data_IF_711855529611
#
_entry.id   IF_711855529611
#
_cell.length_a   1.000
_cell.length_b   1.000
_cell.length_c   1.000
_cell.angle_alpha   90.00
_cell.angle_beta   90.00
_cell.angle_gamma   90.00
#
_symmetry.space_group_name_H-M   'P 1'
#
loop_
_entity.id
_entity.type
_entity.pdbx_description
1 polymer ?
#
# COMPACT_ATOMS: atom_id res chain seq x y z
N UNK A 1 22.15 32.85 -50.21
CA UNK A 1 22.49 31.40 -49.09
C UNK A 1 21.14 31.18 -49.36
N UNK A 2 20.07 29.41 -49.49
CA UNK A 2 19.24 29.01 -49.29
C UNK A 2 19.16 27.80 -47.73
N UNK A 3 17.79 28.40 -47.40
CA UNK A 3 17.75 28.11 -46.01
C UNK A 3 17.43 26.78 -46.41
N UNK A 4 17.65 25.45 -45.47
CA UNK A 4 17.84 23.86 -45.56
C UNK A 4 16.08 23.82 -44.89
N UNK A 5 15.02 23.40 -45.16
CA UNK A 5 14.10 23.08 -44.40
C UNK A 5 14.26 21.49 -43.79
N UNK A 6 14.06 21.57 -42.66
CA UNK A 6 14.42 20.42 -41.68
C UNK A 6 12.89 19.32 -42.23
N UNK A 7 12.92 18.47 -42.96
CA UNK A 7 11.93 17.44 -42.71
C UNK A 7 11.69 17.05 -41.68
N UNK A 8 10.18 17.25 -41.58
CA UNK A 8 9.52 16.43 -40.14
C UNK A 8 9.17 15.24 -40.01
N UNK A 9 9.73 13.99 -40.76
CA UNK A 9 9.75 12.84 -40.23
C UNK A 9 10.76 12.21 -40.15
N UNK A 10 11.12 12.21 -39.33
CA UNK A 10 13.20 11.96 -38.92
C UNK A 10 12.29 11.93 -37.28
N UNK A 11 11.26 12.81 -36.79
CA UNK A 11 11.16 12.78 -34.94
C UNK A 11 9.99 11.99 -34.95
N UNK A 12 8.76 11.15 -35.87
CA UNK A 12 8.03 10.41 -35.96
C UNK A 12 8.74 8.80 -35.44
N UNK A 13 9.75 8.37 -36.27
CA UNK A 13 9.82 7.02 -36.46
C UNK A 13 10.72 6.51 -35.16
N UNK A 14 11.07 7.37 -34.63
CA UNK A 14 11.98 7.54 -33.10
C UNK A 14 11.32 7.31 -32.16
N UNK A 15 10.01 7.23 -32.33
CA UNK A 15 8.47 7.25 -31.42
C UNK A 15 8.21 6.13 -31.30
N UNK A 16 8.13 5.22 -32.24
CA UNK A 16 7.52 4.29 -32.73
C UNK A 16 8.38 2.63 -32.76
N UNK A 17 9.42 3.28 -32.44
CA UNK A 17 10.34 2.05 -31.97
C UNK A 17 10.65 1.19 -30.38
N UNK A 18 9.87 2.54 -29.30
CA UNK A 18 10.22 2.15 -27.93
C UNK A 18 9.05 1.51 -26.98
N UNK A 19 8.13 0.70 -28.18
CA UNK A 19 7.09 0.34 -27.66
C UNK A 19 6.86 -1.39 -28.26
N UNK A 20 7.71 -1.79 -28.59
CA UNK A 20 7.43 -3.47 -28.53
C UNK A 20 8.31 -4.41 -27.61
N UNK A 21 7.53 -4.18 -26.41
CA UNK A 21 7.66 -5.35 -25.74
C UNK A 21 8.02 -7.12 -26.34
N UNK A 22 8.77 -7.87 -25.26
CA UNK A 22 9.33 -9.01 -26.00
C UNK A 22 8.19 -9.93 -25.25
N UNK A 23 8.54 -10.96 -25.77
CA UNK A 23 7.19 -12.12 -25.06
C UNK A 23 7.37 -12.06 -23.74
N UNK A 24 8.53 -12.44 -22.83
CA UNK A 24 8.75 -12.34 -21.75
C UNK A 24 8.32 -11.23 -20.81
N UNK A 25 8.57 -10.13 -21.53
CA UNK A 25 8.31 -8.43 -20.85
C UNK A 25 6.64 -8.78 -20.94
N UNK A 26 6.13 -9.19 -21.91
CA UNK A 26 4.71 -9.32 -22.07
C UNK A 26 3.98 -10.07 -20.91
N UNK A 27 4.59 -10.77 -20.87
CA UNK A 27 3.75 -12.37 -19.68
C UNK A 27 4.08 -11.57 -18.32
N UNK A 28 5.35 -11.00 -18.04
CA UNK A 28 5.43 -10.36 -16.83
C UNK A 28 4.38 -9.05 -16.28
N UNK A 29 4.94 -8.39 -17.82
CA UNK A 29 3.67 -7.01 -17.35
C UNK A 29 1.88 -7.59 -16.99
N UNK A 30 1.81 -9.20 -17.64
CA UNK A 30 0.41 -9.38 -17.61
C UNK A 30 0.27 -10.49 -16.12
N UNK A 31 1.62 -10.50 -15.29
CA UNK A 31 1.41 -11.18 -14.21
C UNK A 31 1.10 -10.19 -13.37
N UNK A 32 2.00 -8.66 -13.19
CA UNK A 32 1.61 -7.55 -12.52
C UNK A 32 0.34 -6.61 -12.67
N UNK A 33 -0.42 -7.19 -13.84
CA UNK A 33 -1.54 -6.44 -13.91
C UNK A 33 -2.54 -7.35 -13.05
N UNK A 34 -2.47 -8.74 -13.26
CA UNK A 34 -3.28 -9.37 -12.34
C UNK A 34 -3.17 -9.40 -10.84
N UNK A 35 -1.83 -8.93 -10.08
CA UNK A 35 -1.46 -8.84 -8.72
C UNK A 35 -2.44 -7.16 -8.29
N UNK A 36 -1.97 -6.54 -9.30
CA UNK A 36 -2.40 -5.04 -9.18
C UNK A 36 -4.23 -4.82 -9.22
N UNK A 37 -4.96 -5.97 -9.89
CA UNK A 37 -6.35 -6.00 -10.37
C UNK A 37 -6.74 -7.15 -9.10
N UNK A 38 -6.08 -7.84 -8.45
CA UNK A 38 -6.47 -8.52 -7.12
C UNK A 38 -6.08 -7.90 -5.93
N UNK A 39 -5.67 -7.01 -5.65
CA UNK A 39 -5.33 -6.00 -4.77
C UNK A 39 -6.41 -4.78 -4.60
N UNK A 40 -6.29 -4.34 -5.60
CA UNK A 40 -7.69 -3.41 -5.88
C UNK A 40 -8.98 -3.43 -6.19
N UNK A 41 -9.42 -5.01 -6.65
CA UNK A 41 -10.44 -5.48 -5.94
C UNK A 41 -10.85 -5.55 -4.85
N UNK A 42 -9.85 -6.04 -3.77
CA UNK A 42 -9.64 -6.71 -2.59
C UNK A 42 -10.17 -5.22 -2.02
N UNK A 43 -9.29 -4.23 -2.08
CA UNK A 43 -9.66 -2.64 -1.54
C UNK A 43 -11.02 -2.01 -1.65
N UNK A 44 -10.92 -2.17 -2.87
CA UNK A 44 -12.69 -1.90 -3.37
C UNK A 44 -13.90 -2.53 -2.29
N UNK A 45 -13.63 -3.79 -2.44
CA UNK A 45 -14.69 -4.57 -1.83
C UNK A 45 -14.82 -3.92 -0.06
N UNK A 46 -13.21 -3.99 0.36
CA UNK A 46 -13.48 -3.57 1.65
C UNK A 46 -14.32 -2.24 1.77
N UNK A 47 -14.35 -0.94 0.63
CA UNK A 47 -14.56 0.30 0.90
C UNK A 47 -16.06 0.37 0.83
N UNK A 48 -16.21 -0.78 -0.29
CA UNK A 48 -17.83 -0.82 -0.35
C UNK A 48 -18.86 -1.09 0.82
N UNK A 49 -18.19 -2.14 1.72
CA UNK A 49 -18.93 -3.36 2.50
C UNK A 49 -18.71 -2.75 4.05
N UNK A 50 -17.61 -2.22 4.64
CA UNK A 50 -17.55 -1.12 5.23
C UNK A 50 -17.49 0.26 5.31
N UNK A 51 -16.86 0.87 4.29
CA UNK A 51 -17.34 2.33 4.18
C UNK A 51 -15.60 3.19 4.73
N UNK A 52 -14.92 2.29 5.11
CA UNK A 52 -13.54 2.74 5.28
C UNK A 52 -12.42 2.35 4.13
N UNK A 53 -11.07 2.88 4.18
CA UNK A 53 -10.21 2.51 3.39
C UNK A 53 -9.40 1.72 4.12
N UNK A 54 -8.69 0.52 2.84
CA UNK A 54 -7.83 -0.68 3.74
C UNK A 54 -6.98 -0.42 4.19
N UNK A 55 -6.40 0.78 4.33
CA UNK A 55 -5.51 1.38 5.25
C UNK A 55 -5.89 1.80 6.50
N UNK A 56 -6.98 2.44 6.47
CA UNK A 56 -7.83 2.47 8.04
C UNK A 56 -8.19 1.40 8.67
N UNK A 57 -8.87 0.04 7.98
CA UNK A 57 -9.44 -1.32 8.11
C UNK A 57 -8.32 -1.61 9.01
N UNK A 58 -7.11 -2.25 8.16
CA UNK A 58 -5.62 -2.59 8.74
C UNK A 58 -5.40 -1.39 10.01
N UNK A 59 -5.47 -0.43 10.14
CA UNK A 59 -5.16 -0.21 11.59
C UNK A 59 -5.68 -0.03 12.43
N UNK A 60 -7.39 -0.03 12.33
CA UNK A 60 -8.27 -0.53 13.19
C UNK A 60 -8.27 -2.03 13.51
N UNK A 61 -7.75 -2.94 13.20
CA UNK A 61 -7.31 -4.74 13.11
C UNK A 61 -5.77 -4.59 13.86
N UNK A 62 -5.04 -3.65 13.82
CA UNK A 62 -3.78 -3.91 14.69
C UNK A 62 -4.29 -3.42 16.16
N UNK A 63 -4.91 -1.75 16.63
CA UNK A 63 -5.46 -1.54 17.43
C UNK A 63 -6.14 -1.83 18.27
N UNK A 64 -7.14 -2.97 17.71
CA UNK A 64 -7.86 -4.31 18.02
C UNK A 64 -7.39 -5.20 19.13
N UNK A 65 -6.13 -5.73 18.46
CA UNK A 65 -5.31 -6.95 18.55
C UNK A 65 -4.32 -6.48 19.83
N UNK A 66 -4.10 -4.87 19.40
CA UNK A 66 -2.77 -4.60 20.25
C UNK A 66 -3.51 -3.50 21.56
N UNK A 67 -4.63 -3.49 22.36
CA UNK A 67 -5.09 -2.33 22.66
C UNK A 67 -4.06 -1.76 23.60
N UNK A 68 -4.12 0.14 23.62
CA UNK A 68 -2.80 0.79 24.33
C UNK A 68 -1.89 0.89 23.47
N UNK A 69 -1.96 0.09 22.28
CA UNK A 69 -0.83 0.70 20.81
C UNK A 69 -0.35 2.10 21.29
N UNK A 70 0.61 2.32 20.63
CA UNK A 70 1.14 3.72 20.78
C UNK A 70 1.00 3.72 19.29
N UNK A 71 1.38 5.41 18.48
CA UNK A 71 1.72 5.30 17.37
C UNK A 71 2.78 5.07 16.38
N UNK A 72 3.55 4.91 16.98
CA UNK A 72 4.93 4.53 16.67
C UNK A 72 4.89 2.87 16.85
N UNK A 73 4.13 2.05 17.69
CA UNK A 73 3.83 1.18 17.40
C UNK A 73 2.94 0.39 16.63
N UNK A 74 1.76 1.32 16.24
CA UNK A 74 1.20 0.85 15.11
C UNK A 74 1.89 1.26 13.62
N UNK A 75 2.77 2.03 13.71
CA UNK A 75 3.41 2.19 12.43
C UNK A 75 4.65 0.89 12.22
N UNK A 76 5.56 0.46 13.11
CA UNK A 76 6.38 -0.56 13.01
C UNK A 76 5.15 -1.88 12.73
N UNK A 77 4.36 -2.03 13.53
CA UNK A 77 3.23 -3.51 13.09
C UNK A 77 2.67 -2.96 11.97
N UNK A 78 2.36 -2.07 10.77
CA UNK A 78 2.20 -1.98 10.05
C UNK A 78 2.73 -1.78 8.71
N UNK A 79 4.28 -1.35 9.16
CA UNK A 79 5.45 -1.70 8.31
C UNK A 79 5.45 0.21 7.82
N UNK A 80 4.91 0.87 7.95
CA UNK A 80 4.42 2.04 7.14
C UNK A 80 5.54 3.32 8.20
N UNK A 81 5.77 4.67 7.40
CA UNK A 81 6.12 5.89 8.28
C UNK A 81 5.67 6.17 9.37
N UNK A 82 5.60 6.84 9.76
CA UNK A 82 4.87 7.08 11.74
C UNK A 82 4.25 8.39 10.95
N UNK A 83 4.65 8.95 9.87
CA UNK A 83 2.97 10.34 9.57
C UNK A 83 2.74 9.18 8.94
N UNK A 84 2.45 8.43 7.91
CA UNK A 84 1.64 7.78 7.59
C UNK A 84 0.09 7.08 8.64
N UNK A 85 1.06 6.56 9.88
CA UNK A 85 -0.24 5.51 11.27
C UNK A 85 -0.39 7.57 11.94
N UNK A 86 0.26 8.54 11.82
CA UNK A 86 -0.26 9.95 12.54
C UNK A 86 -1.30 10.28 12.06
N UNK A 87 -1.40 9.60 10.60
CA UNK A 87 -2.22 10.51 9.72
C UNK A 87 -4.00 9.69 9.65
N UNK A 88 -3.19 8.16 9.54
CA UNK A 88 -5.11 7.02 9.84
C UNK A 88 -4.99 7.26 10.93
N UNK A 89 -4.68 7.43 12.63
CA UNK A 89 -5.22 7.81 13.46
C UNK A 89 -5.92 8.75 13.68
N UNK A 90 -5.43 10.21 13.29
CA UNK A 90 -6.37 11.13 13.36
C UNK A 90 -7.56 11.20 12.26
N UNK A 91 -7.46 10.56 10.91
CA UNK A 91 -8.71 10.35 10.63
C UNK A 91 -9.54 9.09 11.23
N UNK A 92 -9.03 8.01 11.96
CA UNK A 92 -9.65 6.80 12.98
C UNK A 92 -10.71 7.46 14.12
N UNK A 93 -9.90 8.84 14.60
CA UNK A 93 -10.38 9.29 15.87
C UNK A 93 -11.15 10.48 15.31
N UNK A 94 -11.38 11.23 13.94
CA UNK A 94 -12.33 12.32 13.75
C UNK A 94 -13.62 11.50 13.22
N UNK A 95 -13.21 10.13 13.16
CA UNK A 95 -14.23 9.29 12.22
C UNK A 95 -15.12 8.39 13.88
N UNK A 96 -15.24 8.98 14.45
CA UNK A 96 -14.81 8.14 16.16
C UNK A 96 -14.82 7.00 16.51
N UNK A 97 -13.86 6.31 15.50
CA UNK A 97 -14.10 5.03 15.82
C UNK A 97 -12.60 4.14 16.27
N UNK A 98 -12.18 5.16 17.01
CA UNK A 98 -10.43 5.11 18.00
C UNK A 98 -10.78 6.04 18.95
N UNK A 99 -10.51 5.65 20.24
CA UNK A 99 -9.75 6.70 20.94
C UNK A 99 -8.33 6.76 20.99
N UNK A 100 -7.56 8.14 21.02
CA UNK A 100 -6.76 8.52 21.64
C UNK A 100 -6.19 8.82 23.40
N UNK A 101 -5.75 8.15 24.15
CA UNK A 101 -6.05 8.63 25.59
C UNK A 101 -4.57 8.96 25.75
N UNK A 102 -4.12 10.31 26.45
CA UNK A 102 -2.99 10.62 26.95
C UNK A 102 -3.38 10.60 28.67
N UNK A 103 -2.45 9.03 28.64
CA UNK A 103 -2.56 8.37 30.47
C UNK A 103 -1.12 8.01 30.47
N UNK A 104 -1.08 8.90 31.66
CA UNK A 104 0.42 8.32 32.43
C UNK A 104 1.20 10.12 32.67
N UNK A 105 2.20 9.99 33.79
CA UNK A 105 3.18 10.57 33.77
C UNK A 105 3.62 11.48 32.96
N UNK A 106 3.73 10.42 31.68
CA UNK A 106 4.34 11.06 30.41
C UNK A 106 3.11 11.10 29.28
N UNK A 107 2.97 12.55 29.21
CA UNK A 107 1.83 13.25 28.26
C UNK A 107 2.29 13.39 26.83
N UNK A 108 3.09 12.78 26.83
CA UNK A 108 3.81 12.63 25.39
C UNK A 108 3.05 10.83 24.59
N UNK A 109 3.03 10.47 25.56
CA UNK A 109 2.76 9.02 25.16
C UNK A 109 1.01 8.58 24.92
N UNK A 110 0.68 8.10 23.74
CA UNK A 110 -0.99 8.54 23.51
C UNK A 110 -0.82 7.05 22.86
N UNK A 111 -1.87 6.33 24.06
CA UNK A 111 -2.30 5.08 23.90
C UNK A 111 -3.23 5.10 23.16
N UNK A 112 -3.42 4.24 21.98
CA UNK A 112 -5.34 3.98 21.50
C UNK A 112 -5.71 2.72 21.48
N UNK A 113 -7.15 3.08 21.55
CA UNK A 113 -8.17 1.88 21.79
C UNK A 113 -9.25 1.77 20.95
N UNK A 114 -9.70 0.96 20.45
CA UNK A 114 -11.28 0.70 19.34
C UNK A 114 -12.41 0.95 20.25
N UNK A 115 -12.94 2.05 19.80
CA UNK A 115 -14.25 2.06 19.97
C UNK A 115 -15.23 1.09 19.49
N UNK A 116 -16.53 1.36 20.05
CA UNK A 116 -17.67 0.40 19.06
C UNK A 116 -18.09 0.79 18.05
N UNK A 117 -17.92 1.84 17.02
CA UNK A 117 -18.00 2.43 15.71
C UNK A 117 -16.82 1.80 15.06
N UNK A 118 -15.73 1.39 15.51
CA UNK A 118 -14.26 0.35 14.86
C UNK A 118 -14.77 -1.03 14.86
N UNK A 119 -15.46 -1.34 15.93
CA UNK A 119 -15.44 -2.76 15.94
C UNK A 119 -16.25 -2.70 14.79
N UNK A 120 -17.60 -1.93 14.62
CA UNK A 120 -18.58 -2.40 13.98
C UNK A 120 -18.13 -2.58 12.46
N UNK A 121 -16.93 -1.90 12.31
CA UNK A 121 -16.24 -1.61 10.79
C UNK A 121 -15.45 -2.76 10.84
N UNK A 122 -15.04 -3.12 11.85
CA UNK A 122 -14.11 -4.83 11.20
C UNK A 122 -15.02 -5.93 11.41
N UNK A 123 -16.18 -6.18 12.12
CA UNK A 123 -17.00 -7.00 11.48
C UNK A 123 -17.76 -6.83 10.37
N UNK A 124 -17.92 -6.03 9.85
CA UNK A 124 -18.68 -5.83 8.54
C UNK A 124 -17.66 -6.05 7.33
N UNK A 125 -16.17 -5.65 7.14
CA UNK A 125 -15.07 -6.19 6.61
C UNK A 125 -15.08 -7.33 6.07
N UNK A 126 -14.85 -7.52 5.04
CA UNK A 126 -13.90 -8.65 4.83
C UNK A 126 -12.72 -8.63 4.82
N UNK A 127 -11.86 -10.45 5.29
CA UNK A 127 -10.67 -10.04 5.59
C UNK A 127 -9.90 -10.50 4.28
N UNK A 128 -8.92 -10.50 3.65
CA UNK A 128 -7.53 -10.32 5.10
C UNK A 128 -7.36 -8.81 4.98
N UNK A 129 -7.42 -8.06 6.50
CA UNK A 129 -7.10 -6.42 7.14
C UNK A 129 -6.17 -5.93 6.41
N UNK A 130 -5.23 -6.55 6.01
CA UNK A 130 -3.72 -6.21 6.11
C UNK A 130 -3.53 -5.75 4.30
N UNK A 131 -4.27 -6.95 3.79
CA UNK A 131 -4.30 -6.97 2.43
C UNK A 131 -4.62 -8.63 1.48
N UNK A 132 -4.48 -8.69 0.23
CA UNK A 132 -4.56 -10.14 -0.36
C UNK A 132 -3.29 -10.81 -0.22
N UNK A 133 -2.56 -9.35 -0.81
CA UNK A 133 -0.68 -9.72 -1.17
C UNK A 133 0.01 -10.36 -0.15
N UNK A 134 0.09 -9.62 1.34
CA UNK A 134 0.71 -10.10 2.31
C UNK A 134 0.06 -11.24 2.63
N UNK A 135 -0.83 -11.92 2.78
CA UNK A 135 -1.53 -13.16 2.47
C UNK A 135 -1.33 -14.42 2.39
N UNK A 136 -0.76 -13.90 0.58
CA UNK A 136 -0.37 -14.66 -0.51
C UNK A 136 1.13 -14.80 -0.28
N UNK A 137 1.96 -13.71 0.02
CA UNK A 137 3.05 -14.00 0.50
C UNK A 137 3.67 -14.81 1.50
N UNK A 138 2.90 -14.68 2.37
CA UNK A 138 3.04 -15.66 3.58
C UNK A 138 2.85 -17.57 3.56
N UNK A 139 2.23 -17.52 2.05
CA UNK A 139 2.09 -18.88 1.84
C UNK A 139 3.67 -19.15 0.70
N UNK A 140 4.36 -18.32 0.34
CA UNK A 140 5.33 -19.07 -0.60
C UNK A 140 6.54 -19.25 0.64
N UNK A 141 7.25 -20.34 -0.06
CA UNK A 141 8.71 -20.81 0.73
C UNK A 141 9.63 -20.03 0.39
N UNK A 142 11.19 -20.14 1.67
CA UNK A 142 11.28 -19.54 1.45
C UNK A 142 12.46 -18.64 0.30
N UNK A 143 12.54 -20.01 -0.03
CA UNK A 143 13.82 -19.83 -1.58
C UNK A 143 12.61 -19.26 -2.94
N UNK A 144 11.57 -19.07 -2.58
CA UNK A 144 10.92 -18.27 -3.46
C UNK A 144 10.35 -16.99 -3.05
N UNK A 145 10.52 -16.75 -2.15
CA UNK A 145 10.68 -15.29 -1.31
C UNK A 145 11.92 -14.38 -1.65
N UNK A 146 12.97 -14.97 -1.24
CA UNK A 146 14.37 -15.04 -1.64
C UNK A 146 14.46 -13.83 -2.97
N UNK A 147 13.68 -15.26 -4.37
CA UNK A 147 14.07 -14.70 -5.83
C UNK A 147 13.21 -13.61 -6.14
N UNK A 148 11.69 -13.96 -4.84
CA UNK A 148 10.68 -12.79 -5.36
C UNK A 148 11.75 -11.46 -5.07
N UNK A 149 12.09 -11.29 -3.82
CA UNK A 149 12.84 -9.96 -3.38
C UNK A 149 14.14 -9.39 -4.00
N UNK A 150 14.81 -10.63 -4.40
CA UNK A 150 16.05 -9.92 -5.55
C UNK A 150 16.05 -9.45 -6.73
N UNK A 151 14.06 -10.52 -7.73
CA UNK A 151 14.29 -9.62 -9.06
C UNK A 151 13.76 -8.70 -8.82
N UNK A 152 12.93 -8.34 -7.73
CA UNK A 152 11.87 -7.00 -7.58
C UNK A 152 12.75 -5.93 -7.36
N UNK A 153 14.39 -6.15 -6.67
CA UNK A 153 14.89 -5.38 -6.55
C UNK A 153 15.40 -4.42 -7.54
N UNK A 154 15.97 -5.77 -8.37
CA UNK A 154 16.68 -5.27 -9.88
C UNK A 154 15.39 -4.47 -10.79
N UNK A 155 14.20 -4.70 -10.49
CA UNK A 155 13.38 -4.40 -11.19
C UNK A 155 12.53 -2.56 -10.95
N UNK A 156 12.92 -2.57 -9.39
CA UNK A 156 12.95 -1.36 -8.44
C UNK A 156 14.02 -0.41 -9.07
N UNK A 157 15.43 -0.81 -9.38
CA UNK A 157 16.56 0.06 -9.65
C UNK A 157 16.02 0.37 -11.32
N UNK A 158 15.62 -0.64 -11.89
CA UNK A 158 15.09 0.27 -13.42
C UNK A 158 14.33 1.10 -13.65
N UNK A 159 12.93 1.26 -12.56
CA UNK A 159 12.65 2.35 -12.36
C UNK A 159 12.98 3.73 -11.55
N UNK A 160 13.91 3.38 -11.37
CA UNK A 160 14.40 4.86 -10.46
C UNK A 160 13.25 5.13 -9.64
N UNK A 161 12.76 4.29 -8.87
CA UNK A 161 11.91 4.41 -7.92
C UNK A 161 12.44 4.90 -6.40
N UNK A 162 11.54 5.86 -6.12
CA UNK A 162 11.66 6.12 -4.64
C UNK A 162 11.50 5.35 -3.89
N UNK A 163 12.39 4.82 -3.27
CA UNK A 163 12.54 3.65 -2.16
C UNK A 163 11.81 4.06 -0.65
N UNK A 164 11.41 5.35 -0.10
CA UNK A 164 10.25 6.13 0.57
C UNK A 164 9.28 5.68 0.05
N UNK A 165 8.69 5.50 -0.48
CA UNK A 165 7.21 5.14 -1.17
C UNK A 165 7.26 3.70 -0.34
N UNK A 166 7.73 2.55 -0.19
CA UNK A 166 7.51 1.43 0.53
C UNK A 166 7.22 1.79 1.88
N UNK A 167 7.23 2.38 2.33
CA UNK A 167 6.18 2.91 3.95
C UNK A 167 4.95 3.68 2.99
N UNK A 168 4.43 3.59 2.46
CA UNK A 168 3.01 3.93 1.69
C UNK A 168 2.24 2.02 1.70
N UNK A 169 1.18 2.01 2.66
CA UNK A 169 0.20 1.06 2.33
C UNK A 169 -0.24 0.70 0.66
N UNK A 170 -0.37 -0.27 0.21
CA UNK A 170 -0.33 -0.22 -0.96
C UNK A 170 -2.65 0.08 -1.38
N UNK A 171 -2.56 -0.23 0.35
CA UNK A 171 -4.30 0.21 0.65
C UNK A 171 -4.45 1.68 0.11
N UNK A 172 -3.82 2.59 0.35
CA UNK A 172 -4.06 4.16 -0.09
C UNK A 172 -3.71 4.00 -1.50
N UNK A 173 -3.44 3.39 -2.20
CA UNK A 173 -3.41 3.73 -3.57
C UNK A 173 -4.75 3.55 -4.21
#
# INVERSE_FOLDING_TARGET
MPIKKRTPAQGARSRALDTQLSEPEVRVLRRFRLVFNAVKTHFQQVKKKAGVGGAQLWALSVIRASPGIGVNGLASTMDVHQTTASNLVKALVAAEMVAAEKNGPDRRAVRLRILPAGSRVLRKAPGPFAGVLPEALATLDAETLERLDHDLALLIEALHADERAAGIPLAQM
#
